data_IF_194000288413
#
_entry.id   IF_194000288413
#
_cell.length_a   1.000
_cell.length_b   1.000
_cell.length_c   1.000
_cell.angle_alpha   90.00
_cell.angle_beta   90.00
_cell.angle_gamma   90.00
#
_symmetry.space_group_name_H-M   'P 1'
#
loop_
_entity.id
_entity.type
_entity.pdbx_description
1 polymer ?
#
# COMPACT_ATOMS: atom_id res chain seq x y z
N UNK A 1 12.08 -9.99 3.69
CA UNK A 1 10.87 -10.22 3.17
C UNK A 1 9.97 -9.79 4.49
N UNK A 2 9.02 -8.55 4.64
CA UNK A 2 8.11 -9.28 5.58
C UNK A 2 7.51 -9.91 6.25
N UNK A 3 6.84 -10.82 5.25
CA UNK A 3 6.82 -12.55 5.67
C UNK A 3 7.49 -13.11 6.95
N UNK A 4 8.78 -12.33 7.27
CA UNK A 4 9.51 -13.07 8.03
C UNK A 4 10.19 -12.29 9.39
N UNK A 5 9.51 -11.03 9.88
CA UNK A 5 9.41 -9.86 10.44
C UNK A 5 8.36 -10.06 11.17
N UNK A 6 8.06 -10.63 12.58
CA UNK A 6 6.61 -10.41 13.26
C UNK A 6 6.51 -8.85 14.21
N UNK A 7 7.65 -8.50 14.07
CA UNK A 7 7.63 -6.63 14.62
C UNK A 7 6.72 -5.57 13.38
N UNK A 8 6.75 -6.51 12.45
CA UNK A 8 6.09 -5.58 11.37
C UNK A 8 4.52 -5.41 10.92
N UNK A 9 3.83 -4.28 12.14
CA UNK A 9 2.75 -4.71 12.16
C UNK A 9 1.99 -3.82 10.65
N UNK A 10 2.33 -3.39 10.14
CA UNK A 10 1.90 -2.69 8.84
C UNK A 10 2.78 -2.56 7.44
N UNK A 11 2.16 -2.02 6.71
CA UNK A 11 2.81 -1.90 5.36
C UNK A 11 2.38 -0.61 4.68
N UNK A 12 2.99 -0.22 3.83
CA UNK A 12 2.20 1.04 3.43
C UNK A 12 3.10 0.54 1.45
N UNK A 13 2.26 0.08 0.15
CA UNK A 13 3.37 0.04 -1.31
C UNK A 13 2.69 0.94 -2.12
N UNK A 14 3.43 1.68 -2.65
CA UNK A 14 3.22 2.49 -3.70
C UNK A 14 3.60 1.86 -5.26
N UNK A 15 2.39 1.62 -5.99
CA UNK A 15 2.86 1.37 -7.44
C UNK A 15 3.42 -0.20 -7.09
N UNK A 16 3.14 -1.09 -6.76
CA UNK A 16 3.33 -2.59 -6.62
C UNK A 16 3.90 -2.89 -8.03
N UNK A 17 4.74 -3.24 -8.46
CA UNK A 17 4.96 -4.38 -9.99
C UNK A 17 4.46 -5.36 -10.20
N UNK A 18 2.81 -5.52 -10.23
CA UNK A 18 1.96 -6.60 -9.99
C UNK A 18 1.42 -7.25 -11.28
N UNK A 19 2.17 -6.63 -12.38
CA UNK A 19 2.35 -7.21 -13.58
C UNK A 19 3.87 -7.95 -13.54
N UNK A 20 4.61 -7.57 -13.30
CA UNK A 20 5.81 -8.17 -13.60
C UNK A 20 6.31 -9.08 -12.32
N UNK A 21 5.60 -8.44 -11.01
CA UNK A 21 6.49 -9.75 -9.84
C UNK A 21 5.02 -10.83 -9.57
N UNK A 22 5.79 -11.69 -8.72
CA UNK A 22 4.94 -12.23 -8.22
C UNK A 22 4.58 -12.20 -6.65
N UNK A 23 3.25 -11.56 -6.26
CA UNK A 23 3.13 -11.35 -4.84
C UNK A 23 2.10 -12.54 -4.25
N UNK A 24 2.06 -13.84 -4.85
CA UNK A 24 1.88 -14.82 -4.16
C UNK A 24 2.53 -14.81 -2.73
N UNK A 25 3.56 -14.07 -2.29
CA UNK A 25 4.18 -14.73 -1.26
C UNK A 25 3.02 -13.55 -0.12
N UNK A 26 2.48 -12.61 -0.60
CA UNK A 26 1.43 -12.53 0.38
C UNK A 26 -0.21 -12.73 0.51
N UNK A 27 0.36 -14.42 0.66
CA UNK A 27 -0.48 -15.40 1.19
C UNK A 27 -0.06 -16.30 1.89
N UNK A 28 -0.73 -16.22 3.45
CA UNK A 28 -1.47 -15.10 4.08
C UNK A 28 -0.62 -14.00 4.48
N UNK A 29 -1.22 -13.04 4.17
CA UNK A 29 -0.40 -11.56 4.38
C UNK A 29 -0.61 -11.45 5.65
N UNK A 30 0.86 -11.28 6.66
CA UNK A 30 0.79 -11.44 7.71
C UNK A 30 0.57 -9.86 8.73
N UNK A 31 0.02 -8.76 8.42
CA UNK A 31 -0.15 -7.26 8.69
C UNK A 31 -0.82 -6.96 7.61
N UNK A 32 -1.81 -6.02 8.22
CA UNK A 32 -2.59 -5.27 7.26
C UNK A 32 -2.16 -4.04 6.67
N UNK A 33 -2.55 -3.56 5.78
CA UNK A 33 -1.65 -2.48 4.85
C UNK A 33 -2.75 -1.86 4.16
N UNK A 34 -1.97 -0.70 3.58
CA UNK A 34 -2.29 -0.10 1.63
C UNK A 34 -1.42 0.48 1.18
N UNK A 35 -2.29 0.06 -0.28
CA UNK A 35 -1.62 0.06 -1.42
C UNK A 35 -2.53 1.12 -2.13
N UNK A 36 -1.31 2.38 -2.49
CA UNK A 36 -1.49 3.79 -3.26
C UNK A 36 -1.04 3.34 -4.70
N UNK A 37 -2.07 3.70 -5.77
CA UNK A 37 -1.93 3.23 -6.95
C UNK A 37 -2.07 4.18 -7.87
N UNK A 38 -1.50 4.87 -9.06
CA UNK A 38 -1.83 5.49 -10.28
C UNK A 38 -2.97 5.13 -11.08
N UNK A 39 -4.20 5.95 -11.09
CA UNK A 39 -5.24 5.34 -11.96
C UNK A 39 -4.46 5.73 -13.67
N UNK A 40 -3.49 6.71 -13.64
CA UNK A 40 -2.93 6.72 -15.30
C UNK A 40 -1.95 5.94 -15.05
N UNK A 41 -1.22 4.89 -14.20
CA UNK A 41 -0.41 4.28 -14.55
C UNK A 41 -0.06 3.59 -16.02
N UNK A 42 0.72 3.88 -16.82
CA UNK A 42 1.14 2.65 -17.64
C UNK A 42 1.95 2.21 -17.71
N UNK A 43 3.10 2.03 -16.83
CA UNK A 43 4.41 1.23 -16.41
C UNK A 43 3.27 -0.22 -15.85
N UNK A 44 2.82 -0.20 -14.74
CA UNK A 44 1.74 -0.96 -14.00
C UNK A 44 0.10 -0.78 -14.06
N UNK A 45 -0.57 -1.83 -14.73
CA UNK A 45 -1.54 -1.23 -15.02
C UNK A 45 -2.85 -1.54 -14.23
N UNK A 46 -3.66 -0.39 -13.38
CA UNK A 46 -4.50 -0.52 -12.30
C UNK A 46 -5.30 -1.88 -11.94
N UNK A 47 -5.64 -2.74 -13.03
CA UNK A 47 -6.33 -3.82 -13.08
C UNK A 47 -5.19 -4.81 -12.52
N UNK A 48 -4.24 -4.76 -12.89
CA UNK A 48 -3.08 -5.52 -12.35
C UNK A 48 -3.26 -5.55 -10.45
N UNK A 49 -2.77 -4.51 -10.02
CA UNK A 49 -2.89 -4.19 -8.58
C UNK A 49 -4.76 -4.43 -8.31
N UNK A 50 -5.36 -4.05 -8.72
CA UNK A 50 -6.94 -4.58 -8.10
C UNK A 50 -6.79 -6.23 -7.75
N UNK A 51 -6.44 -6.90 -9.04
CA UNK A 51 -6.52 -8.52 -8.92
C UNK A 51 -5.75 -9.26 -7.95
N UNK A 52 -4.36 -8.18 -7.44
CA UNK A 52 -3.73 -8.40 -6.95
C UNK A 52 -4.63 -8.58 -5.40
N UNK A 53 -4.93 -7.31 -4.97
CA UNK A 53 -5.92 -6.83 -3.36
C UNK A 53 -6.97 -7.69 -3.65
N UNK A 54 -7.36 -8.26 -4.50
CA UNK A 54 -8.75 -9.04 -4.45
C UNK A 54 -7.87 -10.82 -3.92
N UNK A 55 -7.41 -10.88 -4.10
CA UNK A 55 -6.51 -12.20 -3.86
C UNK A 55 -6.30 -12.13 -2.63
N UNK A 56 -5.63 -11.10 -2.02
CA UNK A 56 -5.12 -10.82 -0.62
C UNK A 56 -6.48 -10.82 0.56
N UNK A 57 -7.23 -10.16 -0.26
CA UNK A 57 -8.38 -10.19 0.66
C UNK A 57 -9.65 -11.28 0.59
N UNK A 58 -8.94 -12.41 0.00
CA UNK A 58 -9.73 -13.66 0.34
C UNK A 58 -9.17 -14.31 1.58
N UNK A 59 -8.45 -13.62 2.31
CA UNK A 59 -7.41 -14.28 3.87
C UNK A 59 -8.11 -13.59 4.78
N UNK A 60 -8.88 -14.44 5.54
CA UNK A 60 -9.03 -13.76 7.01
C UNK A 60 -7.90 -13.81 7.97
N UNK A 61 -8.06 -12.50 8.22
CA UNK A 61 -6.99 -11.88 9.46
C UNK A 61 -6.63 -10.38 9.15
N UNK A 62 -6.48 -10.18 8.04
CA UNK A 62 -6.08 -8.90 7.74
C UNK A 62 -6.78 -7.96 6.68
N UNK A 63 -6.75 -7.02 6.40
CA UNK A 63 -7.52 -5.59 5.83
C UNK A 63 -6.55 -5.03 4.93
N UNK A 64 -6.34 -5.12 3.70
CA UNK A 64 -5.87 -4.35 2.61
C UNK A 64 -6.42 -3.18 2.24
N UNK A 65 -6.69 -2.20 2.23
CA UNK A 65 -6.83 -0.77 1.70
C UNK A 65 -6.13 -0.49 0.28
N UNK A 66 -7.24 0.01 -0.68
CA UNK A 66 -6.66 0.24 -1.83
C UNK A 66 -7.08 1.74 -2.09
N UNK A 67 -6.14 2.29 -2.49
CA UNK A 67 -6.34 3.65 -3.19
C UNK A 67 -5.81 4.15 -4.57
N UNK A 68 -6.48 4.95 -5.30
CA UNK A 68 -6.48 4.77 -6.62
C UNK A 68 -6.28 6.51 -6.44
N UNK A 69 -5.06 7.06 -7.02
CA UNK A 69 -5.07 8.60 -7.20
C UNK A 69 -5.32 9.15 -8.38
N UNK A 70 -6.63 9.50 -9.36
CA UNK A 70 -7.02 9.76 -10.55
C UNK A 70 -6.14 10.90 -11.24
N UNK A 71 -5.82 10.47 -12.30
CA UNK A 71 -5.45 11.12 -13.46
C UNK A 71 -3.35 10.90 -13.20
N UNK A 72 -2.95 10.08 -11.84
CA UNK A 72 -1.49 9.77 -11.58
C UNK A 72 -1.18 8.86 -12.76
N UNK A 73 -0.04 9.11 -12.39
CA UNK A 73 1.37 8.18 -13.30
C UNK A 73 1.90 7.29 -12.53
N UNK A 74 2.96 6.08 -12.98
CA UNK A 74 3.32 5.71 -12.02
C UNK A 74 4.56 6.69 -11.38
N UNK A 75 4.99 7.46 -11.83
CA UNK A 75 5.80 8.70 -10.91
C UNK A 75 5.31 9.42 -9.90
N UNK A 76 3.97 9.57 -10.04
CA UNK A 76 3.08 11.05 -9.46
C UNK A 76 3.64 12.09 -9.72
N UNK A 77 4.09 12.31 -10.48
CA UNK A 77 4.67 13.77 -10.62
C UNK A 77 4.22 15.04 -10.58
N UNK A 78 2.98 14.89 -10.84
CA UNK A 78 2.17 16.26 -10.85
C UNK A 78 1.21 15.75 -9.24
N UNK A 79 1.35 14.49 -9.12
CA UNK A 79 0.41 13.73 -7.85
C UNK A 79 0.76 13.46 -6.32
N UNK A 80 2.32 14.21 -6.11
CA UNK A 80 2.61 14.01 -4.86
C UNK A 80 2.25 14.43 -3.74
N UNK A 81 1.97 15.34 -3.82
CA UNK A 81 1.07 15.96 -2.54
C UNK A 81 -0.51 15.19 -2.20
N UNK A 82 -0.80 14.73 -2.93
CA UNK A 82 -2.54 13.89 -3.46
C UNK A 82 -1.74 12.71 -2.86
N UNK A 83 -0.40 12.39 -3.12
CA UNK A 83 -0.30 10.82 -2.67
C UNK A 83 0.70 10.91 -1.13
N UNK A 84 0.86 12.04 -0.33
CA UNK A 84 1.08 12.46 0.42
C UNK A 84 0.43 12.28 1.79
N UNK A 85 -1.44 12.89 1.00
CA UNK A 85 -1.99 12.84 2.14
C UNK A 85 -2.78 12.06 2.07
N UNK A 86 -3.22 10.92 0.87
CA UNK A 86 -3.48 9.80 0.79
C UNK A 86 -2.91 8.57 2.09
N UNK A 87 -2.02 8.74 1.70
CA UNK A 87 -0.59 8.06 2.92
C UNK A 87 -0.84 8.31 4.31
N UNK A 88 -0.67 10.04 4.40
CA UNK A 88 -1.03 10.72 5.70
C UNK A 88 -2.67 10.12 6.60
N UNK A 89 -3.27 10.25 5.78
CA UNK A 89 -4.90 9.47 6.08
C UNK A 89 -4.82 8.17 6.17
N UNK A 90 -4.44 7.51 6.03
CA UNK A 90 -4.15 5.67 6.61
C UNK A 90 -3.16 5.76 7.64
N UNK A 91 -2.34 6.53 7.19
CA UNK A 91 -1.61 6.27 8.80
C UNK A 91 -1.57 6.67 10.32
N UNK A 92 -2.78 7.80 9.50
CA UNK A 92 -3.60 8.39 10.83
C UNK A 92 -4.60 7.77 11.20
N UNK A 93 -4.96 6.76 10.43
CA UNK A 93 -6.14 5.61 11.16
C UNK A 93 -5.33 4.21 11.61
N UNK A 94 -4.14 4.23 11.42
CA UNK A 94 -3.25 2.69 11.39
C UNK A 94 -2.41 2.86 12.69
N UNK A 95 -1.93 4.22 12.98
CA UNK A 95 -1.52 4.63 14.03
C UNK A 95 -1.61 5.67 15.08
N UNK A 96 -3.20 5.98 14.66
CA UNK A 96 -3.74 7.42 15.57
C UNK A 96 -3.63 7.35 16.86
N UNK A 97 -3.05 6.53 17.75
CA UNK A 97 -2.42 6.51 18.86
C UNK A 97 -0.93 6.16 19.23
N UNK A 98 -0.25 6.35 18.73
CA UNK A 98 0.83 5.86 18.70
C UNK A 98 1.84 7.62 18.90
N UNK A 99 2.20 7.64 20.00
CA UNK A 99 3.12 8.68 20.59
C UNK A 99 4.09 8.42 20.03
N UNK A 100 5.13 8.20 18.48
CA UNK A 100 6.61 8.27 18.45
C UNK A 100 6.92 9.16 18.66
N UNK A 101 7.95 8.79 20.22
CA UNK A 101 9.00 9.61 20.66
C UNK A 101 10.03 10.39 19.25
N UNK A 102 9.39 11.78 19.09
CA UNK A 102 10.24 12.28 18.03
C UNK A 102 11.83 12.45 18.41
N UNK A 103 12.70 11.52 18.10
CA UNK A 103 13.76 12.47 19.19
C UNK A 103 14.54 13.31 18.55
N UNK A 104 14.65 14.60 19.34
CA UNK A 104 14.96 15.81 18.61
C UNK A 104 16.71 15.66 18.16
N UNK A 105 17.34 15.56 17.29
CA UNK A 105 18.34 15.96 16.38
C UNK A 105 18.46 17.60 17.09
#
# INVERSE_FOLDING_TARGET
LMMRRPEIVGFVAVTPPANDKDFTFLAPCPSSGVILHGEADGTVPPESVARLVDRIQTQKGVEVDMRFIPDANHFFTSHLDQLMVEMGDYLDTAVGDISIPIDPE
#
